data_IF_805430656938
#
_entry.id   IF_805430656938
#
_cell.length_a   1.000
_cell.length_b   1.000
_cell.length_c   1.000
_cell.angle_alpha   90.00
_cell.angle_beta   90.00
_cell.angle_gamma   90.00
#
_symmetry.space_group_name_H-M   'P 1'
#
loop_
_entity.id
_entity.type
_entity.pdbx_description
1 polymer ?
#
# COMPACT_ATOMS: atom_id res chain seq x y z
N UNK A 1 -57.40 55.35 11.74
CA UNK A 1 -56.27 56.15 11.22
C UNK A 1 -55.69 55.38 12.22
N UNK A 2 -55.47 53.81 12.00
CA UNK A 2 -53.95 53.67 12.31
C UNK A 2 -52.99 53.20 13.37
N UNK A 3 -53.14 52.40 13.94
CA UNK A 3 -52.26 51.14 13.89
C UNK A 3 -51.49 50.53 15.40
N UNK A 4 -52.32 49.54 15.94
CA UNK A 4 -51.56 48.05 15.95
C UNK A 4 -50.39 47.75 16.12
N UNK A 5 -50.39 47.32 17.09
CA UNK A 5 -48.99 46.54 17.83
C UNK A 5 -48.93 45.26 16.93
N UNK A 6 -47.78 45.21 16.30
CA UNK A 6 -47.50 43.88 16.28
C UNK A 6 -45.78 43.98 16.76
N UNK A 7 -45.47 42.62 17.46
CA UNK A 7 -44.98 41.58 17.81
C UNK A 7 -44.23 41.12 16.53
N UNK A 8 -42.98 41.18 16.13
CA UNK A 8 -42.68 40.20 15.83
C UNK A 8 -40.74 39.87 16.22
N UNK A 9 -40.63 39.37 16.97
CA UNK A 9 -39.97 38.03 17.39
C UNK A 9 -39.49 37.34 15.53
N UNK A 10 -38.03 37.52 15.44
CA UNK A 10 -37.70 36.13 14.36
C UNK A 10 -36.29 36.06 15.00
N UNK A 11 -35.54 35.29 16.36
CA UNK A 11 -35.51 33.90 16.24
C UNK A 11 -34.46 33.67 14.80
N UNK A 12 -33.32 34.58 14.79
CA UNK A 12 -32.43 33.83 14.01
C UNK A 12 -30.69 33.48 14.90
N UNK A 13 -30.87 32.65 15.88
CA UNK A 13 -30.22 32.37 16.95
C UNK A 13 -30.37 30.49 17.24
N UNK A 14 -29.86 29.47 15.94
CA UNK A 14 -29.34 28.83 17.00
C UNK A 14 -29.29 27.43 15.50
N UNK A 15 -28.65 27.79 15.05
CA UNK A 15 -28.24 26.06 14.10
C UNK A 15 -27.17 26.11 13.74
N UNK A 16 -25.70 26.25 14.92
CA UNK A 16 -24.49 25.82 14.76
C UNK A 16 -24.07 24.90 16.25
N UNK A 17 -24.59 23.85 16.82
CA UNK A 17 -24.24 23.63 17.60
C UNK A 17 -24.02 22.36 17.32
N UNK A 18 -23.55 21.36 16.96
CA UNK A 18 -22.35 20.27 16.50
C UNK A 18 -21.75 19.87 15.48
N UNK A 19 -21.03 20.92 15.09
CA UNK A 19 -20.39 20.57 13.66
C UNK A 19 -18.73 20.76 14.19
N UNK A 20 -18.06 20.09 14.13
CA UNK A 20 -16.42 20.01 14.60
C UNK A 20 -15.83 20.56 13.04
N UNK A 21 -14.67 21.15 13.61
CA UNK A 21 -14.22 21.73 12.40
C UNK A 21 -12.47 21.14 12.20
N UNK A 22 -12.00 20.58 11.69
CA UNK A 22 -10.58 20.25 11.31
C UNK A 22 -9.72 20.65 10.33
N UNK A 23 -8.91 21.52 11.27
CA UNK A 23 -8.00 22.22 10.85
C UNK A 23 -7.03 21.71 9.66
N UNK A 24 -6.03 22.71 8.55
CA UNK A 24 -4.96 21.56 7.60
C UNK A 24 -5.46 20.76 6.99
N UNK A 25 -7.27 20.88 6.39
CA UNK A 25 -7.00 19.62 5.64
C UNK A 25 -8.50 20.63 4.87
N UNK A 26 -7.80 19.84 3.33
CA UNK A 26 -8.82 20.56 2.06
C UNK A 26 -10.14 19.56 2.01
N UNK A 27 -11.47 20.41 1.52
CA UNK A 27 -12.36 19.79 1.37
C UNK A 27 -12.66 19.64 -0.23
N UNK A 28 -12.75 18.05 -0.27
CA UNK A 28 -12.90 18.15 -1.62
C UNK A 28 -14.06 18.53 -2.30
N UNK A 29 -15.16 19.23 -1.72
CA UNK A 29 -16.37 19.13 -1.97
C UNK A 29 -17.68 17.83 -2.38
N UNK A 30 -18.62 18.00 -2.62
CA UNK A 30 -19.44 16.72 -2.64
C UNK A 30 -20.16 16.94 -4.20
N UNK A 31 -19.47 17.85 -5.14
CA UNK A 31 -20.06 17.42 -6.34
C UNK A 31 -19.88 16.37 -6.97
N UNK A 32 -20.81 15.25 -7.64
CA UNK A 32 -20.63 14.61 -8.47
C UNK A 32 -20.34 14.58 -10.06
N UNK A 33 -20.24 16.14 -10.42
CA UNK A 33 -20.27 16.60 -11.40
C UNK A 33 -18.72 16.38 -12.25
N UNK A 34 -17.83 16.46 -10.78
CA UNK A 34 -16.13 16.80 -11.18
C UNK A 34 -15.17 15.76 -10.52
N UNK A 35 -14.15 15.36 -11.24
CA UNK A 35 -13.19 14.72 -10.21
C UNK A 35 -12.56 15.39 -9.25
N UNK A 36 -12.18 14.26 -8.06
CA UNK A 36 -11.45 15.13 -7.04
C UNK A 36 -10.14 15.60 -7.14
N UNK A 37 -9.56 14.48 -8.29
CA UNK A 37 -8.05 14.67 -8.26
C UNK A 37 -8.22 15.67 -9.48
N UNK A 38 -8.51 15.19 -11.01
CA UNK A 38 -8.11 16.20 -11.91
C UNK A 38 -9.08 17.86 -12.38
N UNK A 39 -10.04 17.80 -11.60
CA UNK A 39 -11.18 18.76 -11.72
C UNK A 39 -11.77 18.74 -13.31
N UNK A 40 -11.39 17.27 -13.98
CA UNK A 40 -12.24 17.34 -15.29
C UNK A 40 -13.81 16.82 -14.90
N UNK A 41 -14.31 17.22 -16.20
CA UNK A 41 -16.01 17.13 -15.77
C UNK A 41 -16.20 15.53 -16.05
N UNK A 42 -17.53 15.23 -15.62
CA UNK A 42 -17.76 13.86 -15.55
C UNK A 42 -17.83 12.77 -17.13
N UNK A 43 -17.17 12.42 -17.01
CA UNK A 43 -16.58 11.25 -18.38
C UNK A 43 -17.04 9.79 -18.25
N UNK A 44 -17.11 8.57 -19.20
CA UNK A 44 -17.39 7.54 -18.99
C UNK A 44 -16.12 6.33 -18.29
N UNK A 45 -15.14 7.30 -17.92
CA UNK A 45 -13.45 6.71 -17.17
C UNK A 45 -14.10 6.89 -15.64
N UNK A 46 -14.58 7.47 -15.08
CA UNK A 46 -14.80 8.08 -13.92
C UNK A 46 -15.39 7.02 -13.32
N UNK A 47 -15.22 6.40 -11.59
CA UNK A 47 -15.41 6.07 -10.71
C UNK A 47 -15.93 6.82 -9.93
N UNK A 48 -17.06 5.87 -8.83
CA UNK A 48 -17.26 6.66 -7.61
C UNK A 48 -15.89 6.00 -6.81
N UNK A 49 -15.29 7.32 -6.43
CA UNK A 49 -14.07 6.69 -5.60
C UNK A 49 -14.28 6.16 -4.12
N UNK A 50 -13.62 4.45 -4.08
CA UNK A 50 -13.65 3.93 -3.28
C UNK A 50 -13.54 4.52 -1.86
N UNK A 51 -13.94 3.79 -0.87
CA UNK A 51 -13.25 3.88 0.47
C UNK A 51 -11.71 3.69 0.80
N UNK A 52 -10.72 2.82 0.75
CA UNK A 52 -9.65 2.81 0.85
C UNK A 52 -8.74 3.97 -0.07
N UNK A 53 -9.32 4.78 -1.36
CA UNK A 53 -8.84 5.91 -2.50
C UNK A 53 -9.22 6.73 -1.51
N UNK A 54 -10.25 7.41 -0.83
CA UNK A 54 -10.18 8.40 0.23
C UNK A 54 -9.59 8.30 1.47
N UNK A 55 -9.48 7.29 2.05
CA UNK A 55 -8.27 7.43 3.02
C UNK A 55 -6.92 7.88 2.44
N UNK A 56 -6.28 7.31 1.72
CA UNK A 56 -5.59 7.56 1.07
C UNK A 56 -5.11 9.05 0.64
N UNK A 57 -6.16 10.06 0.04
CA UNK A 57 -6.36 11.25 -0.23
C UNK A 57 -6.12 12.01 1.03
N UNK A 58 -7.04 11.50 2.48
CA UNK A 58 -6.68 12.23 3.81
C UNK A 58 -5.41 11.91 4.05
N UNK A 59 -4.49 10.73 3.97
CA UNK A 59 -3.30 10.18 4.90
C UNK A 59 -2.76 11.16 4.14
N UNK A 60 -2.62 10.81 2.25
CA UNK A 60 -1.58 11.54 1.89
C UNK A 60 -1.40 12.56 1.44
N UNK A 61 -2.53 12.81 0.88
CA UNK A 61 -2.38 14.75 0.52
C UNK A 61 -3.42 16.05 1.21
N UNK A 62 -3.96 15.19 2.60
CA UNK A 62 -4.46 16.22 3.14
C UNK A 62 -6.00 16.53 3.26
N UNK A 63 -6.59 15.75 2.55
CA UNK A 63 -7.83 16.26 1.79
C UNK A 63 -8.96 14.84 1.63
N UNK A 64 -9.85 15.58 2.59
CA UNK A 64 -11.48 14.92 2.65
C UNK A 64 -12.21 14.69 1.51
N UNK A 65 -12.92 13.05 1.61
CA UNK A 65 -13.19 13.17 0.59
C UNK A 65 -14.54 12.64 0.76
N UNK A 66 -16.23 13.03 0.60
CA UNK A 66 -17.54 12.51 1.39
C UNK A 66 -17.32 11.19 0.20
N UNK A 67 -18.76 10.81 0.91
CA UNK A 67 -18.92 9.49 -0.13
C UNK A 67 -19.75 9.79 -1.32
N UNK A 68 -19.43 9.00 -2.06
CA UNK A 68 -20.08 9.53 -3.63
C UNK A 68 -19.47 10.51 -4.70
N UNK A 69 -18.04 10.79 -4.56
CA UNK A 69 -17.21 11.99 -4.73
C UNK A 69 -16.46 10.78 -6.07
N UNK A 70 -16.68 10.83 -7.36
CA UNK A 70 -16.12 10.49 -8.63
C UNK A 70 -14.09 10.67 -8.64
N UNK A 71 -13.52 10.08 -9.16
CA UNK A 71 -12.53 10.44 -9.04
C UNK A 71 -12.05 9.68 -11.03
N UNK A 72 -11.10 9.71 -11.66
CA UNK A 72 -10.98 9.13 -13.17
C UNK A 72 -9.88 7.81 -12.43
N UNK A 73 -10.20 6.95 -13.30
CA UNK A 73 -9.78 5.35 -13.09
C UNK A 73 -8.25 5.39 -13.55
N UNK A 74 -7.27 6.26 -14.17
CA UNK A 74 -6.13 6.59 -14.51
C UNK A 74 -4.79 6.76 -13.24
N UNK A 75 -6.14 7.63 -12.09
CA UNK A 75 -4.95 7.58 -10.95
C UNK A 75 -5.29 6.75 -10.04
N UNK A 76 -5.93 5.52 -10.06
CA UNK A 76 -5.91 4.74 -9.04
C UNK A 76 -5.47 3.04 -10.22
N UNK A 77 -4.94 2.15 -8.77
CA UNK A 77 -4.69 1.32 -9.06
C UNK A 77 -4.54 0.19 -8.24
N UNK A 78 -5.25 -0.79 -8.32
CA UNK A 78 -5.58 -2.21 -7.11
C UNK A 78 -6.44 -1.40 -6.04
N UNK A 79 -7.63 -0.04 -6.54
CA UNK A 79 -8.27 0.19 -5.25
C UNK A 79 -7.29 1.37 -4.67
N UNK A 80 -6.54 2.05 -5.08
CA UNK A 80 -5.55 2.64 -3.76
C UNK A 80 -5.25 3.99 -5.26
N UNK A 81 -4.79 4.82 -4.33
CA UNK A 81 -4.29 6.44 -4.95
C UNK A 81 -2.99 5.84 -5.22
N UNK A 82 -2.64 6.08 -7.06
CA UNK A 82 -1.10 6.08 -7.39
C UNK A 82 -0.27 7.34 -6.54
N UNK A 83 1.41 6.77 -5.57
CA UNK A 83 1.50 7.42 -4.91
C UNK A 83 2.33 8.99 -5.21
N UNK A 84 2.10 8.89 -6.52
CA UNK A 84 2.59 10.36 -7.31
C UNK A 84 2.25 11.36 -8.02
N UNK A 85 0.43 10.95 -7.41
CA UNK A 85 -0.44 11.99 -8.07
C UNK A 85 -0.88 13.06 -7.44
N UNK A 86 -0.27 13.90 -8.80
CA UNK A 86 -1.04 15.83 -8.36
C UNK A 86 -2.52 16.02 -8.03
N UNK A 87 -2.37 16.10 -7.07
CA UNK A 87 -4.01 16.80 -6.82
C UNK A 87 -4.01 18.36 -7.31
N UNK A 88 -4.83 18.82 -8.28
CA UNK A 88 -5.52 20.29 -8.43
C UNK A 88 -6.10 20.47 -7.38
N UNK A 89 -5.60 22.00 -6.75
CA UNK A 89 -5.88 22.39 -5.60
C UNK A 89 -6.70 24.02 -5.74
N UNK A 90 -6.57 23.98 -7.49
CA UNK A 90 -6.99 25.20 -7.38
C UNK A 90 -8.59 25.68 -7.28
N UNK A 91 -9.09 26.65 -6.57
CA UNK A 91 -10.49 27.41 -6.39
C UNK A 91 -10.98 26.26 -5.25
N UNK A 92 -9.53 25.70 -4.34
CA UNK A 92 -10.84 24.78 -3.04
C UNK A 92 -10.75 25.78 -2.15
N UNK A 93 -11.34 25.60 -1.46
CA UNK A 93 -11.73 26.87 -0.16
C UNK A 93 -10.45 26.29 0.57
N UNK A 94 -10.32 27.20 1.90
CA UNK A 94 -9.16 27.48 2.79
C UNK A 94 -9.33 25.68 3.57
N UNK A 95 -7.91 25.37 3.78
CA UNK A 95 -7.98 24.17 4.53
C UNK A 95 -8.61 24.27 6.16
N UNK A 96 -10.15 23.81 5.95
CA UNK A 96 -10.82 23.49 6.87
C UNK A 96 -12.39 23.08 6.70
N UNK A 97 -12.37 21.65 7.13
CA UNK A 97 -13.09 21.01 6.64
C UNK A 97 -14.46 21.09 7.84
N UNK A 98 -15.62 21.36 7.88
CA UNK A 98 -16.41 21.19 8.64
C UNK A 98 -17.13 20.03 8.75
N UNK A 99 -17.12 19.14 9.58
CA UNK A 99 -17.72 17.68 9.61
C UNK A 99 -18.77 17.35 11.03
N UNK A 100 -20.06 16.49 10.65
CA UNK A 100 -20.59 16.08 11.35
C UNK A 100 -19.85 14.99 12.07
N UNK A 101 -20.40 14.90 13.83
CA UNK A 101 -19.62 14.23 14.47
C UNK A 101 -19.47 13.33 14.58
N UNK A 102 -20.76 12.58 13.32
CA UNK A 102 -20.99 10.73 12.95
C UNK A 102 -19.17 11.01 12.19
N UNK A 103 -19.54 11.55 11.10
CA UNK A 103 -18.31 11.30 10.23
C UNK A 103 -17.13 11.68 10.81
N UNK A 104 -16.78 12.71 11.62
CA UNK A 104 -15.67 12.28 12.35
C UNK A 104 -15.19 11.44 13.20
N UNK A 105 -16.39 10.60 14.07
CA UNK A 105 -15.99 9.13 14.89
C UNK A 105 -15.62 7.99 13.68
N UNK A 106 -16.35 8.15 12.66
CA UNK A 106 -16.04 6.96 11.70
C UNK A 106 -14.54 7.20 10.96
N UNK A 107 -14.23 8.29 10.56
CA UNK A 107 -13.08 8.97 10.15
C UNK A 107 -11.80 8.62 11.26
N UNK A 108 -12.20 9.11 12.45
CA UNK A 108 -11.33 8.23 13.46
C UNK A 108 -11.19 7.07 13.38
N UNK A 109 -11.93 6.11 13.49
CA UNK A 109 -11.88 4.36 13.62
C UNK A 109 -11.04 4.37 12.49
N UNK A 110 -11.94 4.72 11.04
CA UNK A 110 -10.91 4.34 10.05
C UNK A 110 -9.64 4.28 10.19
N UNK A 111 -9.04 5.86 10.54
CA UNK A 111 -7.29 6.15 10.74
C UNK A 111 -7.10 5.28 12.33
N UNK A 112 -7.94 4.89 13.14
CA UNK A 112 -7.12 4.40 14.38
C UNK A 112 -7.24 2.74 13.04
N UNK A 113 -7.70 2.10 12.64
CA UNK A 113 -7.57 0.78 12.00
C UNK A 113 -6.55 1.09 10.47
N UNK A 114 -6.41 1.75 10.19
CA UNK A 114 -5.13 1.99 9.66
C UNK A 114 -3.84 2.07 10.16
N UNK A 115 -3.73 2.81 11.63
CA UNK A 115 -2.44 2.74 12.51
C UNK A 115 -2.26 1.51 13.24
N UNK A 116 -3.17 0.83 13.28
CA UNK A 116 -3.21 -0.91 13.48
C UNK A 116 -2.18 -1.52 12.85
N UNK A 117 -2.95 -1.41 11.22
CA UNK A 117 -2.50 -1.99 10.01
C UNK A 117 -0.82 -1.72 9.82
N UNK A 118 -0.99 -0.31 10.35
CA UNK A 118 0.79 0.57 9.73
C UNK A 118 1.43 -0.55 11.02
N UNK A 119 0.72 -0.55 12.06
CA UNK A 119 1.87 -0.95 13.25
C UNK A 119 1.98 -2.90 13.18
N UNK A 120 1.31 -3.40 12.57
CA UNK A 120 1.58 -4.64 12.28
C UNK A 120 1.80 -4.82 10.77
N UNK A 121 1.98 -3.97 10.09
CA UNK A 121 2.45 -4.49 8.75
C UNK A 121 3.91 -4.87 8.86
N UNK A 122 4.49 -5.77 8.20
CA UNK A 122 5.79 -5.71 7.82
C UNK A 122 6.45 -4.70 7.03
N UNK A 123 7.75 -4.03 7.87
CA UNK A 123 8.76 -3.28 6.90
C UNK A 123 9.00 -3.78 5.47
N UNK A 124 8.82 -4.90 5.59
CA UNK A 124 9.39 -6.02 4.01
C UNK A 124 8.44 -6.68 3.78
N UNK A 125 7.86 -6.71 3.03
CA UNK A 125 6.60 -7.33 2.45
C UNK A 125 6.94 -7.88 1.06
N UNK A 126 7.39 -8.89 0.56
CA UNK A 126 7.45 -9.34 -1.00
C UNK A 126 6.47 -9.45 -1.46
N UNK A 127 5.28 -9.99 -0.80
CA UNK A 127 3.98 -10.11 -1.21
C UNK A 127 3.17 -8.95 -1.69
N UNK A 128 3.60 -7.92 -1.32
CA UNK A 128 2.76 -6.57 -1.51
C UNK A 128 3.67 -6.47 -3.00
N UNK A 129 2.17 -5.72 -3.88
CA UNK A 129 2.13 -5.43 -5.03
C UNK A 129 2.81 -4.33 -4.74
N UNK A 130 2.62 -3.26 -4.03
CA UNK A 130 3.15 -2.40 -4.03
C UNK A 130 4.54 -1.49 -3.82
N UNK A 131 5.53 -2.65 -3.64
CA UNK A 131 6.75 -2.59 -3.64
C UNK A 131 7.49 -2.05 -4.90
N UNK A 132 8.26 -1.09 -5.51
CA UNK A 132 9.03 -0.65 -6.71
C UNK A 132 9.82 -1.44 -6.76
N UNK A 133 10.37 -1.29 -8.22
CA UNK A 133 11.48 -2.17 -8.59
C UNK A 133 12.87 -1.62 -7.86
N UNK A 134 12.44 -0.25 -7.55
CA UNK A 134 13.72 0.69 -6.35
C UNK A 134 14.20 -0.39 -5.15
N UNK A 135 12.80 -0.49 -4.40
CA UNK A 135 13.27 -1.16 -3.32
C UNK A 135 13.62 -2.81 -4.12
N UNK A 136 12.76 -3.54 -4.54
CA UNK A 136 13.58 -4.95 -4.76
C UNK A 136 14.80 -4.97 -5.45
N UNK A 137 15.31 -3.88 -5.86
CA UNK A 137 17.11 -3.53 -6.11
C UNK A 137 17.37 -3.38 -4.90
N UNK A 138 17.31 -2.40 -4.43
CA UNK A 138 18.13 -2.28 -3.01
C UNK A 138 17.87 -3.06 -1.91
N UNK A 139 16.67 -4.27 -1.72
CA UNK A 139 17.01 -5.07 -1.07
C UNK A 139 17.37 -6.65 -1.50
N UNK A 140 17.15 -7.16 -2.45
CA UNK A 140 17.48 -8.10 -2.99
C UNK A 140 18.87 -7.69 -3.66
N UNK A 141 19.31 -7.08 -4.65
CA UNK A 141 20.07 -6.55 -5.76
C UNK A 141 19.61 -7.15 -7.52
N UNK A 142 18.08 -7.53 -7.11
CA UNK A 142 17.48 -8.00 -8.43
C UNK A 142 16.44 -7.16 -8.63
N UNK A 143 16.27 -7.32 -10.20
CA UNK A 143 14.84 -6.37 -10.45
C UNK A 143 13.64 -6.86 -9.89
N UNK A 144 12.17 -6.08 -10.51
CA UNK A 144 11.71 -7.13 -9.70
C UNK A 144 10.84 -8.29 -10.86
N UNK A 145 11.28 -8.21 -11.83
CA UNK A 145 11.16 -9.09 -13.04
C UNK A 145 12.05 -10.23 -12.96
N UNK A 146 13.41 -10.11 -12.49
CA UNK A 146 14.54 -11.07 -12.63
C UNK A 146 13.78 -11.74 -11.00
N UNK A 147 13.23 -11.31 -9.96
CA UNK A 147 13.50 -11.88 -8.82
C UNK A 147 11.89 -12.45 -9.25
N UNK A 148 11.15 -12.00 -9.46
CA UNK A 148 9.80 -13.03 -10.17
C UNK A 148 10.11 -14.53 -10.61
N UNK A 149 10.77 -14.32 -12.06
CA UNK A 149 11.33 -15.23 -12.55
C UNK A 149 12.17 -16.22 -11.53
N UNK A 150 12.97 -15.83 -11.10
CA UNK A 150 13.68 -16.46 -10.01
C UNK A 150 12.74 -17.42 -9.07
N UNK A 151 12.11 -16.62 -8.59
CA UNK A 151 10.94 -17.28 -7.21
C UNK A 151 9.99 -18.35 -8.54
N UNK A 152 9.64 -17.89 -9.40
CA UNK A 152 8.92 -19.40 -10.54
C UNK A 152 9.47 -20.50 -10.21
N UNK A 153 10.62 -20.10 -10.62
CA UNK A 153 12.26 -21.54 -10.82
C UNK A 153 11.99 -22.47 -9.47
N UNK A 154 12.15 -22.02 -8.72
CA UNK A 154 11.95 -22.51 -7.37
C UNK A 154 11.08 -23.19 -6.62
N UNK A 155 9.60 -22.20 -6.68
CA UNK A 155 8.56 -22.27 -6.34
C UNK A 155 8.03 -23.45 -6.20
N UNK A 156 7.97 -24.64 -6.93
CA UNK A 156 7.82 -26.08 -7.21
C UNK A 156 8.60 -27.17 -6.00
N UNK A 157 9.48 -26.36 -5.15
CA UNK A 157 10.28 -26.71 -4.43
C UNK A 157 10.44 -26.46 -3.45
N UNK A 158 9.48 -25.50 -2.72
CA UNK A 158 9.81 -24.61 -1.39
C UNK A 158 8.44 -25.27 -0.94
N UNK A 159 8.51 -25.98 -0.19
CA UNK A 159 7.43 -26.20 0.95
C UNK A 159 6.96 -25.43 1.56
N UNK A 160 5.60 -24.35 0.82
CA UNK A 160 4.86 -23.30 1.69
C UNK A 160 4.70 -24.43 3.50
N UNK A 161 5.53 -23.12 4.67
CA UNK A 161 5.03 -24.13 6.05
C UNK A 161 3.95 -22.90 6.19
N UNK A 162 3.00 -23.33 7.66
CA UNK A 162 2.69 -22.59 7.94
C UNK A 162 2.97 -21.17 8.78
N UNK A 163 4.30 -21.20 8.88
CA UNK A 163 4.87 -19.71 9.59
C UNK A 163 5.65 -19.31 8.18
N UNK A 164 6.11 -19.76 7.07
CA UNK A 164 6.66 -19.49 6.11
C UNK A 164 6.43 -19.39 4.77
N UNK A 165 5.88 -17.97 4.34
CA UNK A 165 5.73 -17.75 2.81
C UNK A 165 6.70 -17.71 2.11
N UNK A 166 7.10 -18.50 0.58
CA UNK A 166 7.99 -18.92 -0.01
C UNK A 166 8.91 -17.63 -0.48
N UNK A 167 8.18 -16.60 -1.38
CA UNK A 167 8.35 -15.42 -1.51
C UNK A 167 9.74 -14.34 -0.79
N UNK A 168 8.56 -14.45 1.02
CA UNK A 168 9.72 -13.80 1.60
C UNK A 168 10.85 -14.53 2.14
N UNK A 169 11.28 -16.21 2.19
CA UNK A 169 12.25 -16.81 2.32
C UNK A 169 13.09 -16.31 1.32
N UNK A 170 12.72 -16.01 0.27
CA UNK A 170 13.62 -15.82 -0.58
C UNK A 170 13.96 -14.97 -0.62
N UNK A 171 13.44 -13.87 -0.43
CA UNK A 171 13.69 -12.48 0.07
C UNK A 171 14.92 -12.18 0.58
N UNK A 172 14.45 -13.04 2.27
CA UNK A 172 15.13 -12.79 3.21
C UNK A 172 16.55 -13.44 3.13
N UNK A 173 16.76 -14.82 2.37
CA UNK A 173 18.08 -14.99 1.44
C UNK A 173 18.88 -13.99 0.99
N UNK A 174 18.09 -13.08 0.04
CA UNK A 174 19.00 -12.49 -0.72
C UNK A 174 19.35 -11.37 -0.30
N UNK A 175 18.27 -11.09 0.71
CA UNK A 175 18.93 -10.02 1.69
C UNK A 175 19.94 -10.10 2.70
N UNK A 176 19.91 -11.36 2.90
CA UNK A 176 21.50 -11.78 4.19
C UNK A 176 22.50 -12.11 3.29
N UNK A 177 22.33 -12.16 2.23
CA UNK A 177 24.16 -12.32 0.78
C UNK A 177 24.19 -11.04 0.77
N UNK A 178 23.03 -10.39 0.30
CA UNK A 178 23.36 -8.63 -0.30
C UNK A 178 23.84 -7.39 1.01
N UNK A 179 23.29 -7.54 1.58
CA UNK A 179 23.29 -6.74 3.28
C UNK A 179 24.05 -7.50 4.15
N UNK A 180 24.84 -8.22 4.30
CA UNK A 180 25.67 -9.04 5.17
C UNK A 180 24.63 -8.23 6.85
N UNK A 181 23.41 -8.32 7.02
CA UNK A 181 22.76 -8.43 7.96
C UNK A 181 22.48 -9.80 9.09
N UNK A 182 22.18 -9.49 10.62
CA UNK A 182 22.24 -10.67 11.28
C UNK A 182 20.58 -11.50 10.80
N UNK A 183 20.32 -12.49 10.87
CA UNK A 183 19.20 -12.97 10.91
C UNK A 183 18.35 -12.20 12.27
N UNK A 184 18.69 -11.76 12.90
CA UNK A 184 17.65 -11.03 14.04
C UNK A 184 17.20 -9.47 13.33
N UNK A 185 18.35 -9.01 12.74
CA UNK A 185 17.72 -7.58 12.00
C UNK A 185 16.67 -8.13 10.64
N UNK A 186 17.14 -9.18 9.98
CA UNK A 186 16.17 -9.51 8.95
C UNK A 186 15.00 -9.85 9.77
N UNK A 187 14.65 -10.90 10.63
CA UNK A 187 13.55 -11.10 11.36
C UNK A 187 12.57 -9.94 11.86
N UNK A 188 13.61 -8.98 12.50
CA UNK A 188 12.60 -7.48 12.42
C UNK A 188 12.33 -6.46 11.56
N UNK A 189 13.38 -6.71 10.31
CA UNK A 189 12.64 -5.95 8.64
C UNK A 189 11.31 -6.73 8.13
N UNK A 190 11.07 -7.88 8.61
CA UNK A 190 9.79 -8.64 8.34
C UNK A 190 8.76 -9.21 9.27
N UNK A 191 9.05 -8.20 10.32
CA UNK A 191 8.04 -8.42 11.52
C UNK A 191 7.44 -9.83 12.36
N UNK A 192 8.85 -10.80 12.09
CA UNK A 192 8.17 -12.11 12.55
C UNK A 192 8.21 -11.73 13.79
N UNK A 193 7.13 -12.88 14.05
CA UNK A 193 6.29 -12.46 15.41
C UNK A 193 6.94 -13.55 16.38
N UNK A 194 7.28 -13.23 17.26
CA UNK A 194 7.65 -13.75 18.45
C UNK A 194 8.91 -13.13 19.52
N UNK A 195 9.20 -13.70 20.46
CA UNK A 195 10.73 -14.21 21.28
C UNK A 195 11.89 -13.58 20.21
N UNK A 196 13.27 -12.97 20.73
CA UNK A 196 14.37 -12.85 19.70
C UNK A 196 14.77 -14.51 19.50
N UNK A 197 14.74 -15.41 19.81
CA UNK A 197 15.24 -16.96 19.67
C UNK A 197 14.21 -17.28 18.30
N UNK A 198 12.99 -17.00 18.41
CA UNK A 198 12.20 -17.60 17.43
C UNK A 198 12.32 -17.12 16.07
N UNK A 199 12.41 -15.78 16.27
CA UNK A 199 12.75 -14.50 15.13
C UNK A 199 14.01 -15.36 14.08
N UNK A 200 14.89 -15.14 15.04
CA UNK A 200 16.64 -15.89 14.19
C UNK A 200 15.98 -17.26 13.43
N UNK A 201 15.50 -18.12 14.74
CA UNK A 201 15.42 -19.63 14.23
C UNK A 201 14.58 -19.78 12.71
N UNK A 202 13.36 -18.87 12.54
CA UNK A 202 12.58 -18.61 11.66
C UNK A 202 13.67 -18.27 9.99
N UNK A 203 14.01 -17.09 10.68
CA UNK A 203 15.08 -16.46 9.16
C UNK A 203 16.20 -17.38 9.03
N UNK A 204 17.41 -18.17 9.89
CA UNK A 204 18.05 -19.32 9.83
C UNK A 204 17.29 -20.32 8.31
N UNK A 205 16.05 -20.94 9.23
CA UNK A 205 15.48 -22.22 8.32
C UNK A 205 15.21 -21.52 6.87
N UNK A 206 14.44 -20.17 6.77
CA UNK A 206 14.53 -19.80 5.61
C UNK A 206 15.49 -19.63 4.66
N UNK A 207 16.47 -19.23 5.05
CA UNK A 207 17.65 -19.21 4.46
C UNK A 207 18.71 -20.21 3.85
N UNK A 208 18.57 -21.59 4.85
CA UNK A 208 19.38 -22.99 4.67
C UNK A 208 18.35 -23.78 3.51
N UNK A 209 16.83 -22.97 3.86
CA UNK A 209 15.97 -24.19 2.40
C UNK A 209 16.06 -23.66 1.07
N UNK A 210 16.80 -22.56 0.94
CA UNK A 210 16.97 -21.93 -0.40
C UNK A 210 18.14 -22.50 -1.12
N UNK A 211 19.18 -22.45 -0.55
CA UNK A 211 20.34 -23.25 -1.09
C UNK A 211 20.29 -24.68 -1.69
N UNK A 212 19.12 -25.70 -0.65
CA UNK A 212 18.67 -26.81 -1.68
C UNK A 212 17.96 -26.59 -2.53
N UNK A 213 16.73 -25.97 -2.29
CA UNK A 213 15.57 -26.01 -3.87
C UNK A 213 16.69 -24.89 -5.29
N UNK A 214 17.71 -24.53 -4.78
CA UNK A 214 18.38 -23.98 -5.58
C UNK A 214 19.19 -25.14 -6.55
N UNK A 215 20.34 -26.08 -5.60
CA UNK A 215 21.08 -26.83 -6.29
C UNK A 215 19.80 -28.11 -6.66
N UNK A 216 18.75 -28.49 -6.25
CA UNK A 216 17.87 -29.20 -7.30
C UNK A 216 17.57 -28.76 -8.54
N UNK A 217 17.35 -27.43 -8.90
CA UNK A 217 16.69 -26.98 -9.82
C UNK A 217 17.79 -26.23 -10.84
N UNK A 218 18.71 -25.31 -10.19
CA UNK A 218 19.93 -24.52 -11.03
C UNK A 218 20.76 -25.81 -11.34
N UNK A 219 21.63 -26.13 -10.33
CA UNK A 219 22.50 -26.72 -10.85
C UNK A 219 22.82 -28.35 -11.59
N UNK A 220 21.74 -28.85 -11.63
CA UNK A 220 21.61 -29.95 -12.60
C UNK A 220 21.24 -29.35 -14.35
N UNK A 221 20.64 -28.08 -14.33
CA UNK A 221 20.30 -27.49 -15.56
C UNK A 221 21.38 -26.30 -15.73
N UNK A 222 21.90 -25.94 -15.33
CA UNK A 222 22.73 -24.49 -15.52
C UNK A 222 23.89 -24.02 -14.93
N UNK A 223 24.86 -24.47 -15.58
CA UNK A 223 26.39 -23.87 -14.68
C UNK A 223 26.28 -22.62 -14.07
N UNK A 224 26.12 -21.93 -13.72
CA UNK A 224 25.40 -20.50 -14.14
C UNK A 224 24.23 -19.73 -14.41
N UNK A 225 24.27 -18.46 -13.35
CA UNK A 225 23.23 -17.37 -14.59
C UNK A 225 23.85 -17.02 -15.76
N UNK A 226 23.82 -17.65 -16.82
CA UNK A 226 23.58 -17.30 -18.26
C UNK A 226 24.89 -18.13 -19.40
N UNK A 227 24.44 -19.78 -18.65
CA UNK A 227 25.06 -20.72 -19.52
C UNK A 227 24.24 -22.11 -19.78
N UNK A 228 24.17 -22.50 -21.31
CA UNK A 228 23.82 -23.18 -21.57
C UNK A 228 23.51 -24.49 -21.02
N UNK A 229 22.05 -24.92 -21.20
CA UNK A 229 21.91 -26.33 -20.28
C UNK A 229 22.58 -27.81 -20.86
N UNK A 230 22.48 -28.54 -19.92
CA UNK A 230 23.21 -29.79 -20.15
C UNK A 230 22.99 -30.41 -21.76
N UNK A 231 21.50 -30.21 -21.59
CA UNK A 231 21.16 -30.57 -23.07
C UNK A 231 22.13 -29.71 -24.41
N UNK A 232 22.11 -28.60 -23.85
CA UNK A 232 22.43 -27.92 -24.96
C UNK A 232 24.52 -28.45 -25.39
N UNK A 233 24.61 -28.78 -24.27
CA UNK A 233 26.32 -29.01 -24.09
C UNK A 233 26.39 -30.27 -24.56
N UNK A 234 25.52 -31.16 -24.32
CA UNK A 234 25.75 -32.94 -25.53
C UNK A 234 24.91 -32.16 -26.76
N UNK A 235 24.34 -31.46 -27.21
CA UNK A 235 24.05 -31.19 -28.40
C UNK A 235 25.19 -30.39 -29.24
N UNK A 236 26.26 -29.43 -28.52
CA UNK A 236 27.27 -28.88 -29.11
C UNK A 236 28.77 -30.00 -29.17
N UNK A 237 28.76 -30.98 -28.51
CA UNK A 237 29.61 -31.90 -28.36
C UNK A 237 29.31 -33.11 -29.14
N UNK A 238 27.95 -33.41 -29.56
CA UNK A 238 27.95 -34.16 -30.81
C UNK A 238 28.36 -33.57 -32.51
#
# INVERSE_FOLDING_TARGET
>A
MDTSVHEDQNQDQDQDQHQLTIENILFSGSSHKKCVVCRGEVNTTMITMPKPVRLDLLVLKRMYAPRGVRCCRKYLWNNRLLPDVKINTDNRQTPMAKLEPTVLLNLFNDLLGLLQEASTTSRLDFMNASMSNEDYLTWTGWTKEQFEHMFMLILPHMQSSCNREARNALAMFWIKLKTNLSFRQIGSLFNISGNYENRRKVVSRSFDSIPQALVDKLLPKHLGIGYLSRSEVIDHNT
#
